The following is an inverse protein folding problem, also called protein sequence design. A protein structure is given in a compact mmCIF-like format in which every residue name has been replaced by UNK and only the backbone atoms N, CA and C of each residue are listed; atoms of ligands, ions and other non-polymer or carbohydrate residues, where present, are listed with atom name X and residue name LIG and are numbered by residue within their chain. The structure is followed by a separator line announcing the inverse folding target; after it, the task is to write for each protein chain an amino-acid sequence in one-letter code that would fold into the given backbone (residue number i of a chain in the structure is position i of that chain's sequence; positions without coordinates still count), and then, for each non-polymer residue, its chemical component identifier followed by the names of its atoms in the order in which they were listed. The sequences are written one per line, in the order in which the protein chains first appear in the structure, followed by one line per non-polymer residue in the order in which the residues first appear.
data_IF_342606749795
#
_entry.id   IF_342606749795
#
_cell.length_a   1.000
_cell.length_b   1.000
_cell.length_c   1.000
_cell.angle_alpha   90.00
_cell.angle_beta   90.00
_cell.angle_gamma   90.00
#
_symmetry.space_group_name_H-M   'P 1'
#
loop_
_entity.id
_entity.type
_entity.pdbx_description
1 polymer ?
#
# COMPACT_ATOMS: atom_id res chain seq x y z
N UNK A 1 22.27 -2.16 -12.07
CA UNK A 1 21.66 -2.78 -11.11
C UNK A 1 20.54 -3.41 -11.63
N UNK A 2 20.47 -5.04 -12.34
CA UNK A 2 19.66 -6.00 -12.89
C UNK A 2 18.66 -5.90 -12.38
N UNK A 3 17.15 -5.05 -12.92
CA UNK A 3 15.72 -5.13 -12.24
C UNK A 3 15.29 -6.49 -13.08
N UNK A 4 15.74 -6.92 -13.65
CA UNK A 4 15.40 -8.28 -14.11
C UNK A 4 14.71 -9.38 -13.15
N UNK A 5 16.03 -9.88 -12.45
CA UNK A 5 16.15 -10.56 -11.28
C UNK A 5 15.14 -10.88 -10.34
N UNK A 6 14.55 -9.71 -10.06
CA UNK A 6 13.96 -9.39 -8.93
C UNK A 6 12.72 -9.14 -9.29
N UNK A 7 12.04 -9.26 -10.77
CA UNK A 7 10.89 -8.97 -10.78
C UNK A 7 10.61 -11.12 -11.31
N UNK A 8 11.28 -11.97 -11.13
CA UNK A 8 10.97 -12.91 -11.65
C UNK A 8 10.92 -14.02 -10.09
N UNK A 9 11.43 -13.46 -9.17
CA UNK A 9 10.97 -13.82 -7.60
C UNK A 9 9.82 -13.24 -7.38
N UNK A 10 9.37 -12.24 -7.58
CA UNK A 10 7.88 -11.12 -6.98
C UNK A 10 7.09 -12.22 -7.70
N UNK A 11 7.12 -12.83 -8.81
CA UNK A 11 5.95 -13.65 -9.66
C UNK A 11 5.72 -15.19 -8.91
N UNK A 12 7.40 -15.25 -8.46
CA UNK A 12 7.20 -16.74 -8.03
C UNK A 12 6.05 -16.77 -7.03
N UNK A 13 6.43 -15.79 -5.53
CA UNK A 13 6.14 -15.62 -4.79
C UNK A 13 4.32 -15.73 -4.51
N UNK A 14 4.32 -14.52 -5.76
CA UNK A 14 2.60 -14.30 -5.75
C UNK A 14 2.23 -16.00 -6.14
N UNK A 15 2.50 -16.43 -7.34
CA UNK A 15 2.27 -17.56 -8.00
C UNK A 15 2.06 -18.98 -6.35
N UNK A 16 3.31 -18.90 -6.11
CA UNK A 16 3.53 -19.89 -4.66
C UNK A 16 1.87 -19.36 -3.70
N UNK A 17 1.78 -18.25 -3.56
CA UNK A 17 0.41 -18.03 -2.46
C UNK A 17 -0.54 -18.11 -2.97
N UNK A 18 -0.70 -17.75 -4.51
CA UNK A 18 -1.68 -18.38 -4.99
C UNK A 18 -2.51 -19.38 -4.96
N UNK A 19 -1.50 -20.18 -5.02
CA UNK A 19 -2.03 -21.97 -4.43
C UNK A 19 -2.26 -22.27 -2.92
N UNK A 20 -2.12 -21.49 -2.24
CA UNK A 20 -2.59 -22.01 -0.97
C UNK A 20 -4.00 -21.59 -0.66
N UNK A 21 -5.15 -21.84 -1.49
CA UNK A 21 -6.10 -21.81 -1.09
C UNK A 21 -7.02 -20.11 -0.41
N UNK A 22 -5.95 -19.00 -0.32
CA UNK A 22 -6.41 -17.53 -0.56
C UNK A 22 -6.77 -17.48 -1.58
N UNK A 23 -8.49 -16.94 -1.53
CA UNK A 23 -9.06 -16.08 -2.19
C UNK A 23 -8.54 -14.86 -2.75
N UNK A 24 -7.50 -14.03 -2.35
CA UNK A 24 -6.81 -13.24 -1.85
C UNK A 24 -5.52 -13.30 -1.59
N UNK A 25 -4.67 -12.75 -2.95
CA UNK A 25 -2.90 -12.69 -2.37
C UNK A 25 -2.70 -11.06 -2.73
N UNK A 26 -2.23 -10.30 -2.04
CA UNK A 26 -1.83 -8.87 -1.78
C UNK A 26 -0.41 -8.76 -2.50
N UNK A 27 -0.71 -7.25 -3.64
CA UNK A 27 0.81 -7.49 -4.44
C UNK A 27 0.98 -6.04 -4.16
N UNK A 28 2.01 -5.73 -3.38
CA UNK A 28 2.67 -4.17 -3.16
C UNK A 28 3.97 -4.00 -3.55
N UNK A 29 4.07 -2.81 -3.62
CA UNK A 29 5.61 -2.29 -3.73
C UNK A 29 6.04 -0.93 -2.38
N UNK A 30 7.33 -0.94 -2.13
CA UNK A 30 7.37 -0.29 -1.24
C UNK A 30 8.12 1.13 -2.44
N UNK A 31 7.95 2.41 -1.65
CA UNK A 31 8.02 3.77 -1.73
C UNK A 31 9.22 4.52 -1.01
N UNK A 32 9.77 5.36 -0.98
CA UNK A 32 10.49 6.15 -0.39
C UNK A 32 9.53 7.28 0.00
N UNK A 33 8.97 7.13 1.22
CA UNK A 33 7.78 8.07 1.68
C UNK A 33 7.84 9.25 2.82
N UNK A 34 9.39 9.19 2.95
CA UNK A 34 10.03 10.19 4.41
C UNK A 34 8.99 11.57 4.47
N UNK A 35 8.62 12.11 3.38
CA UNK A 35 7.61 12.92 3.68
C UNK A 35 6.20 13.47 3.22
N UNK A 36 6.04 11.84 2.77
CA UNK A 36 4.77 11.83 2.89
C UNK A 36 3.76 11.44 4.27
N UNK A 37 3.06 11.99 4.55
CA UNK A 37 1.47 12.19 5.69
C UNK A 37 0.55 11.42 4.92
N UNK A 38 0.04 10.76 5.77
CA UNK A 38 -1.19 10.54 5.18
C UNK A 38 -2.16 10.90 4.58
N UNK A 39 -2.15 12.24 5.00
CA UNK A 39 -3.33 13.31 4.30
C UNK A 39 -2.75 12.89 2.72
N UNK A 40 -1.70 13.68 2.86
CA UNK A 40 -0.30 14.00 1.62
C UNK A 40 -0.65 12.77 0.43
N UNK A 41 -0.12 11.31 1.06
CA UNK A 41 -0.38 10.25 0.39
C UNK A 41 -1.99 10.17 -0.34
N UNK A 42 -3.09 10.48 0.73
CA UNK A 42 -4.32 10.26 -0.16
C UNK A 42 -5.05 11.11 -0.77
N UNK A 43 -4.64 12.38 -0.88
CA UNK A 43 -4.31 13.45 -1.82
C UNK A 43 -3.56 13.44 -3.22
N UNK A 44 -2.64 12.28 -3.02
CA UNK A 44 -1.84 11.75 -4.56
C UNK A 44 -2.31 11.17 -4.99
N UNK A 45 -3.34 10.13 -4.59
CA UNK A 45 -4.07 8.73 -5.31
C UNK A 45 -5.47 9.00 -5.58
N UNK A 46 -5.99 10.14 -4.68
CA UNK A 46 -7.49 10.54 -5.23
C UNK A 46 -7.61 11.60 -5.50
N UNK A 47 -8.46 11.63 -7.18
CA UNK A 47 -8.83 12.80 -7.61
C UNK A 47 -9.31 13.58 -6.72
N UNK A 48 -9.13 15.13 -6.68
CA UNK A 48 -9.49 15.86 -5.79
C UNK A 48 -11.04 16.62 -6.24
N UNK A 49 -11.44 16.18 -7.45
CA UNK A 49 -12.91 16.36 -8.37
C UNK A 49 -13.79 15.60 -7.87
N UNK A 50 -13.31 14.35 -7.52
CA UNK A 50 -13.96 12.85 -7.21
C UNK A 50 -14.27 12.55 -5.91
N UNK A 51 -15.50 13.25 -5.53
CA UNK A 51 -15.76 13.23 -3.94
C UNK A 51 -16.65 11.86 -3.73
N UNK A 52 -17.37 11.36 -4.86
CA UNK A 52 -17.73 10.10 -4.71
C UNK A 52 -17.23 8.84 -4.95
N UNK A 53 -15.67 8.79 -4.81
CA UNK A 53 -14.66 8.08 -5.04
C UNK A 53 -14.99 6.62 -3.71
N UNK A 54 -15.36 5.83 -4.12
CA UNK A 54 -15.39 4.84 -2.89
C UNK A 54 -13.68 4.97 -2.26
N UNK A 55 -13.04 5.71 -1.86
CA UNK A 55 -11.94 5.62 -0.93
C UNK A 55 -11.92 6.28 0.78
N UNK A 56 -11.40 5.61 1.32
CA UNK A 56 -11.14 6.27 2.94
C UNK A 56 -10.22 6.50 2.73
N UNK A 57 -9.91 7.50 4.09
CA UNK A 57 -8.80 7.38 5.02
C UNK A 57 -8.77 7.60 6.59
N UNK A 58 -8.31 6.09 6.90
CA UNK A 58 -8.11 6.00 8.52
C UNK A 58 -6.57 6.43 9.01
N UNK A 59 -7.09 7.36 9.96
CA UNK A 59 -5.49 7.86 11.00
C UNK A 59 -6.41 8.04 12.68
N UNK A 60 -5.38 7.75 12.85
CA UNK A 60 -5.39 7.41 14.84
C UNK A 60 -4.39 8.19 15.37
N UNK A 61 -4.60 8.66 16.39
CA UNK A 61 -4.00 9.78 16.65
C UNK A 61 -3.71 9.32 18.54
N UNK A 62 -2.53 8.44 19.16
CA UNK A 62 -2.57 8.13 20.59
C UNK A 62 -2.12 9.24 21.51
N UNK A 63 -3.34 9.39 21.71
CA UNK A 63 -3.07 10.39 23.29
C UNK A 63 -1.83 9.65 24.00
N UNK A 64 -0.74 10.36 24.33
CA UNK A 64 0.45 9.94 25.09
C UNK A 64 -0.58 10.40 26.02
N UNK A 65 -0.70 9.42 27.45
CA UNK A 65 -1.63 9.33 28.65
C UNK A 65 -0.81 9.76 29.38
N UNK A 66 -0.87 10.82 30.27
CA UNK A 66 -0.69 11.44 31.66
C UNK A 66 -1.03 10.81 32.48
N UNK A 67 0.34 9.80 32.51
CA UNK A 67 -0.09 8.43 33.51
C UNK A 67 0.96 9.43 35.07
#
# INVERSE_FOLDING_TARGET
MSIQGEKDGEKASFFEASKIGDNLVPLYLCIFSDHLTPVLAYRCLVSEDDRDAPSFLFESVEQAGLS
#
